data_IF_645626649955
#
_entry.id   IF_645626649955
#
_cell.length_a   1.000
_cell.length_b   1.000
_cell.length_c   1.000
_cell.angle_alpha   90.00
_cell.angle_beta   90.00
_cell.angle_gamma   90.00
#
_symmetry.space_group_name_H-M   'P 1'
#
loop_
_entity.id
_entity.type
_entity.pdbx_description
1 polymer ?
#
# COMPACT_ATOMS: atom_id res chain seq x y z
N UNK A 1 28.10 31.20 -12.07
CA UNK A 1 27.25 29.64 -12.70
C UNK A 1 26.86 29.82 -14.11
N UNK A 2 27.14 28.81 -14.93
CA UNK A 2 26.67 28.78 -16.54
C UNK A 2 25.47 28.27 -16.69
N UNK A 3 24.63 29.25 -17.71
CA UNK A 3 23.03 29.62 -17.79
C UNK A 3 22.89 28.56 -18.39
N UNK A 4 23.40 27.58 -18.69
CA UNK A 4 23.30 25.72 -19.17
C UNK A 4 23.05 25.14 -17.81
N UNK A 5 23.80 25.54 -17.08
CA UNK A 5 23.72 24.55 -15.67
C UNK A 5 22.02 25.05 -14.87
N UNK A 6 21.95 26.44 -14.65
CA UNK A 6 21.05 26.55 -14.24
C UNK A 6 19.73 25.73 -14.66
N UNK A 7 19.08 25.92 -16.29
CA UNK A 7 18.49 25.30 -16.68
C UNK A 7 18.19 24.23 -16.72
N UNK A 8 19.30 23.21 -16.73
CA UNK A 8 19.44 21.80 -16.07
C UNK A 8 18.95 21.73 -14.83
N UNK A 9 19.18 22.43 -13.84
CA UNK A 9 18.61 22.23 -12.50
C UNK A 9 16.93 22.70 -12.68
N UNK A 10 16.61 23.39 -12.89
CA UNK A 10 15.16 23.53 -13.44
C UNK A 10 14.38 22.63 -13.90
N UNK A 11 14.73 22.33 -15.07
CA UNK A 11 14.45 21.17 -15.40
C UNK A 11 13.59 19.65 -14.81
N UNK A 12 15.09 19.21 -14.13
CA UNK A 12 15.33 18.16 -12.87
C UNK A 12 14.31 18.24 -11.72
N UNK A 13 14.52 19.83 -11.45
CA UNK A 13 13.29 20.38 -9.84
C UNK A 13 11.89 20.37 -10.92
N UNK A 14 11.20 20.71 -11.63
CA UNK A 14 9.94 20.41 -12.22
C UNK A 14 9.68 18.54 -12.83
N UNK A 15 10.84 18.33 -13.03
CA UNK A 15 10.31 16.44 -13.39
C UNK A 15 10.28 15.83 -12.23
N UNK A 16 11.36 16.31 -11.02
CA UNK A 16 10.29 15.52 -9.88
C UNK A 16 9.24 15.80 -8.60
N UNK A 17 8.87 17.06 -9.26
CA UNK A 17 7.28 17.58 -8.36
C UNK A 17 6.15 16.93 -8.99
N UNK A 18 6.44 16.17 -10.39
CA UNK A 18 5.23 15.68 -11.16
C UNK A 18 6.02 14.66 -10.40
N UNK A 19 6.76 13.69 -10.14
CA UNK A 19 6.60 12.50 -10.22
C UNK A 19 6.70 12.14 -8.59
N UNK A 20 5.23 12.66 -8.00
CA UNK A 20 5.15 12.57 -6.25
C UNK A 20 4.12 11.23 -6.03
N UNK A 21 4.57 10.24 -6.02
CA UNK A 21 4.22 8.49 -5.85
C UNK A 21 3.22 8.62 -5.07
N UNK A 22 2.03 8.99 -4.12
CA UNK A 22 1.36 9.14 -3.01
C UNK A 22 1.74 7.13 -3.32
N UNK A 23 2.43 6.77 -1.91
CA UNK A 23 1.79 5.16 -1.45
C UNK A 23 0.70 5.20 -1.13
N UNK A 24 -0.01 4.81 -2.67
CA UNK A 24 -1.43 4.18 -2.07
C UNK A 24 -1.24 3.09 -0.99
N UNK A 25 -1.82 3.16 0.10
CA UNK A 25 -1.60 1.85 1.05
C UNK A 25 -3.05 1.51 0.58
N UNK A 26 -3.25 0.26 -0.67
CA UNK A 26 -3.79 -0.28 -1.26
C UNK A 26 -4.54 -1.62 -0.22
N UNK A 27 -4.84 -2.07 0.10
CA UNK A 27 -5.53 -3.22 1.27
C UNK A 27 -5.65 -4.61 -0.10
N UNK A 28 -4.69 -5.58 0.19
CA UNK A 28 -4.01 -6.28 -0.70
C UNK A 28 -4.49 -7.72 -0.39
N UNK A 29 -5.23 -8.40 -0.90
CA UNK A 29 -5.95 -9.23 -0.36
C UNK A 29 -4.73 -10.77 -0.06
N UNK A 30 -5.20 -11.33 1.56
CA UNK A 30 -4.50 -12.44 1.83
C UNK A 30 -4.30 -13.54 0.95
N UNK A 31 -3.05 -14.27 0.98
CA UNK A 31 -2.81 -15.59 0.53
C UNK A 31 -2.61 -16.55 1.12
N UNK A 32 -3.41 -16.17 2.49
CA UNK A 32 -2.79 -17.51 3.19
C UNK A 32 -4.02 -17.66 4.20
N UNK A 33 -4.95 -16.93 4.30
CA UNK A 33 -5.92 -16.84 4.75
C UNK A 33 -7.58 -17.92 3.90
N UNK A 34 -7.96 -18.74 4.99
CA UNK A 34 -8.48 -19.32 3.74
C UNK A 34 -10.49 -19.42 4.68
N UNK A 35 -11.42 -19.49 3.86
CA UNK A 35 -12.22 -19.47 4.13
C UNK A 35 -13.17 -18.25 4.00
N UNK A 36 -13.78 -17.85 4.84
CA UNK A 36 -14.62 -17.20 5.42
C UNK A 36 -14.20 -16.21 6.71
N UNK A 37 -14.24 -14.66 6.47
CA UNK A 37 -13.83 -14.31 7.50
C UNK A 37 -14.74 -13.54 8.19
N UNK A 38 -14.23 -14.49 9.65
CA UNK A 38 -15.73 -14.00 10.60
C UNK A 38 -15.05 -13.01 12.02
N UNK A 39 -13.73 -13.00 11.91
CA UNK A 39 -13.02 -12.04 12.63
C UNK A 39 -11.53 -11.52 12.51
N UNK A 40 -11.86 -10.07 12.42
CA UNK A 40 -10.62 -8.77 12.04
C UNK A 40 -9.15 -9.35 12.59
N UNK A 41 -9.23 -10.10 13.97
CA UNK A 41 -8.32 -10.07 15.16
C UNK A 41 -7.41 -11.90 14.08
N UNK A 42 -8.20 -12.65 13.39
CA UNK A 42 -7.61 -13.42 12.96
C UNK A 42 -6.88 -13.36 11.49
N UNK A 43 -7.76 -12.60 10.59
CA UNK A 43 -7.43 -11.82 9.46
C UNK A 43 -5.81 -11.33 9.63
N UNK A 44 -6.10 -10.31 10.70
CA UNK A 44 -4.51 -9.81 11.12
C UNK A 44 -3.73 -10.31 11.68
N UNK A 45 -3.74 -11.62 12.41
CA UNK A 45 -2.65 -12.09 12.64
C UNK A 45 -1.77 -13.12 11.31
N UNK A 46 -2.55 -13.56 10.22
CA UNK A 46 -2.35 -13.81 9.36
C UNK A 46 -1.76 -13.22 8.06
N UNK A 47 -2.26 -11.78 8.10
CA UNK A 47 -2.17 -10.94 7.44
C UNK A 47 -0.36 -10.66 8.22
N UNK A 48 -0.12 -10.34 9.37
CA UNK A 48 1.25 -9.98 10.74
C UNK A 48 2.16 -11.27 9.76
N UNK A 49 1.51 -12.52 9.50
CA UNK A 49 2.51 -14.22 8.86
C UNK A 49 2.88 -13.10 7.22
N UNK A 50 1.96 -12.81 6.55
CA UNK A 50 2.49 -12.53 5.34
C UNK A 50 3.51 -11.28 5.44
N UNK A 51 3.95 -10.52 6.47
CA UNK A 51 4.50 -9.58 6.87
C UNK A 51 4.13 -7.88 6.67
N UNK A 52 2.49 -7.76 6.93
CA UNK A 52 1.91 -6.88 6.79
C UNK A 52 1.46 -6.28 7.99
N UNK A 53 1.24 -4.72 8.21
CA UNK A 53 1.03 -4.47 9.04
C UNK A 53 -0.18 -4.34 10.03
N UNK A 54 -1.48 -4.84 8.89
CA UNK A 54 -2.91 -4.98 10.02
C UNK A 54 -3.51 -5.68 9.01
N UNK A 55 -4.62 -5.95 9.42
CA UNK A 55 -6.02 -6.55 8.29
C UNK A 55 -7.16 -6.61 9.15
N UNK A 56 -8.21 -6.60 8.24
CA UNK A 56 -9.84 -6.61 8.40
C UNK A 56 -10.56 -7.31 7.02
N UNK A 57 -11.55 -7.98 8.00
CA UNK A 57 -12.49 -8.57 7.24
C UNK A 57 -13.48 -7.55 6.27
N UNK A 58 -14.04 -7.85 4.87
CA UNK A 58 -14.66 -7.43 4.27
C UNK A 58 -16.46 -7.29 4.99
N UNK A 59 -16.93 -6.18 4.83
CA UNK A 59 -17.81 -6.15 5.61
C UNK A 59 -19.45 -7.08 5.41
N UNK A 60 -19.14 -7.63 4.17
CA UNK A 60 -20.14 -8.57 3.34
C UNK A 60 -20.35 -9.78 4.31
N UNK A 61 -20.75 -10.65 4.82
CA UNK A 61 -21.00 -11.64 5.43
C UNK A 61 -20.19 -12.88 4.72
N UNK A 62 -19.30 -13.63 5.20
CA UNK A 62 -18.70 -14.53 4.26
C UNK A 62 -17.57 -13.84 3.68
N UNK A 63 -16.90 -12.64 4.32
CA UNK A 63 -15.89 -11.74 3.29
C UNK A 63 -14.36 -12.37 3.61
N UNK A 64 -14.16 -11.59 2.15
CA UNK A 64 -12.45 -12.36 2.77
C UNK A 64 -11.99 -11.65 3.52
N UNK A 65 -10.41 -11.91 3.62
CA UNK A 65 -9.57 -10.84 4.71
C UNK A 65 -9.09 -10.23 3.59
N UNK A 66 -8.65 -8.89 4.20
CA UNK A 66 -7.61 -8.00 3.42
C UNK A 66 -6.63 -6.98 4.41
N UNK A 67 -5.02 -7.53 3.67
CA UNK A 67 -4.18 -7.07 4.33
C UNK A 67 -3.84 -5.91 4.30
N UNK A 68 -3.26 -4.90 5.03
CA UNK A 68 -3.09 -3.68 5.34
C UNK A 68 -1.61 -3.39 5.60
N UNK A 69 -0.77 -2.57 4.38
CA UNK A 69 0.16 -2.78 4.81
C UNK A 69 1.53 -1.17 5.87
#
# INVERSE_FOLDING_TARGET
MNPLKIFIIISIISLTLLLKIDEINADSLSGNFKGPCLSDTNCRNVCKGEGKRSGHCNTTFFGKCWCEN
#
